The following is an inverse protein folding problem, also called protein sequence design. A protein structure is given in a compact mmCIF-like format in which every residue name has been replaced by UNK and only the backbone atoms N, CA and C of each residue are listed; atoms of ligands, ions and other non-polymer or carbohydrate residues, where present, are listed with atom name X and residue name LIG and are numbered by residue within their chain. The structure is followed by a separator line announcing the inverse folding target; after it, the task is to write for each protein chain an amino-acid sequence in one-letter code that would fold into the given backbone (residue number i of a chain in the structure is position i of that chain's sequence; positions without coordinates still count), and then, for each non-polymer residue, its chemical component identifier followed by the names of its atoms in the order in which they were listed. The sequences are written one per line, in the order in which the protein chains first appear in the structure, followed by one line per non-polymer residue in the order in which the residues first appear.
data_IF_618788283801
#
_entry.id   IF_618788283801
#
_cell.length_a   1.000
_cell.length_b   1.000
_cell.length_c   1.000
_cell.angle_alpha   90.00
_cell.angle_beta   90.00
_cell.angle_gamma   90.00
#
_symmetry.space_group_name_H-M   'P 1'
#
loop_
_entity.id
_entity.type
_entity.pdbx_description
1 polymer ?
#
# COMPACT_ATOMS: atom_id res chain seq x y z
N UNK A 1 -12.65 24.02 2.75
CA UNK A 1 -11.63 24.40 2.65
C UNK A 1 -10.81 23.07 1.97
N UNK A 2 -9.45 23.23 1.28
CA UNK A 2 -8.63 22.78 0.08
C UNK A 2 -7.94 22.20 0.54
N UNK A 3 -7.72 20.87 0.96
CA UNK A 3 -6.46 19.80 1.37
C UNK A 3 -5.25 20.38 0.58
N UNK A 4 -3.94 20.16 1.43
CA UNK A 4 -2.78 20.40 0.80
C UNK A 4 -1.70 18.51 0.52
N UNK A 5 -2.01 17.94 1.79
CA UNK A 5 -2.43 16.43 1.76
C UNK A 5 -3.25 15.96 1.76
N UNK A 6 -3.62 14.79 1.19
CA UNK A 6 -5.14 13.70 1.54
C UNK A 6 -4.13 12.19 1.80
N UNK A 7 -4.08 11.91 3.23
CA UNK A 7 -3.47 10.54 3.44
C UNK A 7 -4.75 9.69 3.46
N UNK A 8 -4.30 8.16 2.20
CA UNK A 8 -5.66 7.18 2.11
C UNK A 8 -4.39 5.71 2.15
N UNK A 9 -5.59 5.03 3.07
CA UNK A 9 -4.67 3.30 3.34
C UNK A 9 -6.09 2.90 2.57
N UNK A 10 -5.17 1.77 1.89
CA UNK A 10 -5.88 0.57 1.10
C UNK A 10 -5.12 -0.35 0.57
N UNK A 11 -5.12 -1.49 0.97
CA UNK A 11 -6.76 -1.89 2.05
C UNK A 11 -6.18 -1.49 3.12
N UNK A 12 -7.18 -1.24 3.91
CA UNK A 12 -7.32 -0.07 5.35
C UNK A 12 -6.99 -1.00 6.63
N UNK A 13 -6.12 -0.95 7.25
CA UNK A 13 -6.12 -0.87 8.75
C UNK A 13 -6.58 0.17 9.84
N UNK A 14 -7.83 0.22 10.02
CA UNK A 14 -8.17 -1.36 10.69
C UNK A 14 -9.85 -2.29 9.93
N UNK A 15 -10.29 -1.72 9.22
CA UNK A 15 -11.14 -2.21 8.78
C UNK A 15 -11.44 -3.29 7.51
N UNK A 16 -10.17 -3.36 6.84
CA UNK A 16 -9.79 -4.06 5.72
C UNK A 16 -10.68 -3.38 4.70
N UNK A 17 -11.39 -2.78 4.39
CA UNK A 17 -11.71 -1.65 3.49
C UNK A 17 -11.26 -1.97 2.41
N UNK A 18 -11.44 -1.82 0.91
CA UNK A 18 -10.60 -1.72 -0.23
C UNK A 18 -11.10 -0.88 -0.80
N UNK A 19 -10.64 0.02 -1.99
CA UNK A 19 -10.97 0.76 -2.70
C UNK A 19 -11.14 0.38 -4.15
N UNK A 20 -12.19 0.55 -5.47
CA UNK A 20 -11.64 0.08 -6.58
C UNK A 20 -11.23 1.10 -7.43
N UNK A 21 -10.34 0.56 -8.62
CA UNK A 21 -9.80 2.19 -9.66
C UNK A 21 -10.83 3.14 -9.57
N UNK A 22 -11.98 2.78 -9.82
CA UNK A 22 -12.71 3.93 -10.32
C UNK A 22 -12.79 4.73 -9.18
N UNK A 23 -12.93 4.87 -8.12
CA UNK A 23 -13.67 5.27 -6.64
C UNK A 23 -11.88 6.31 -6.35
N UNK A 24 -10.71 5.04 -6.78
CA UNK A 24 -9.38 5.49 -6.33
C UNK A 24 -9.08 6.90 -7.57
N UNK A 25 -9.11 6.70 -8.81
CA UNK A 25 -9.18 7.67 -9.79
C UNK A 25 -9.94 8.96 -9.27
N UNK A 26 -11.13 9.10 -8.93
CA UNK A 26 -12.10 10.55 -8.08
C UNK A 26 -10.71 11.23 -7.27
N UNK A 27 -10.15 10.28 -6.29
CA UNK A 27 -9.57 10.79 -5.99
C UNK A 27 -8.09 11.07 -6.06
N UNK A 28 -7.36 10.96 -7.16
CA UNK A 28 -6.37 11.55 -8.07
C UNK A 28 -6.80 12.53 -8.87
N UNK A 29 -7.87 12.90 -9.34
CA UNK A 29 -8.76 13.60 -10.22
C UNK A 29 -8.81 14.69 -9.48
N UNK A 30 -9.30 14.40 -8.12
CA UNK A 30 -9.75 15.62 -7.32
C UNK A 30 -7.95 16.01 -6.98
N UNK A 31 -7.44 15.27 -6.34
CA UNK A 31 -6.38 16.02 -5.91
C UNK A 31 -4.99 16.69 -7.08
N UNK A 32 -5.46 16.89 -8.05
CA UNK A 32 -4.76 16.97 -9.51
C UNK A 32 -5.72 18.35 -9.44
N UNK A 33 -6.79 18.38 -9.79
CA UNK A 33 -7.62 19.55 -9.65
C UNK A 33 -6.91 20.65 -8.57
N UNK A 34 -6.97 20.24 -7.01
CA UNK A 34 -6.60 21.41 -6.02
C UNK A 34 -5.31 21.81 -6.02
N UNK A 35 -4.44 20.98 -6.48
CA UNK A 35 -2.87 21.03 -6.23
C UNK A 35 -2.62 20.37 -5.07
N UNK A 36 -3.21 19.38 -4.20
CA UNK A 36 -2.83 18.36 -3.24
C UNK A 36 -2.13 17.69 -3.56
N UNK A 37 -1.40 16.68 -2.37
CA UNK A 37 -0.50 15.60 -2.66
C UNK A 37 -1.00 14.65 -1.96
N UNK A 38 -1.30 13.33 -2.24
CA UNK A 38 -1.76 11.89 -1.87
C UNK A 38 0.03 11.38 -1.38
N UNK A 39 -0.93 10.83 -0.13
CA UNK A 39 -0.20 10.11 0.20
C UNK A 39 -0.43 8.59 0.49
N UNK A 40 -0.21 7.77 -0.54
CA UNK A 40 -1.12 6.19 -0.70
C UNK A 40 -0.75 5.30 0.05
N UNK A 41 -0.81 4.82 1.01
CA UNK A 41 -0.40 3.69 1.64
C UNK A 41 -0.78 2.31 1.16
N UNK A 42 0.03 1.69 0.36
CA UNK A 42 -0.25 0.25 -0.45
C UNK A 42 0.34 -1.21 0.81
N UNK A 43 0.42 -0.88 2.31
CA UNK A 43 1.18 -1.45 3.08
C UNK A 43 0.62 -2.77 3.22
N UNK A 44 -0.93 -3.59 2.69
CA UNK A 44 -1.35 -4.42 2.72
C UNK A 44 -1.99 -4.81 0.94
N UNK A 45 -1.07 -4.27 0.11
CA UNK A 45 -1.48 -4.82 -1.57
C UNK A 45 -1.40 -5.75 -2.06
N UNK A 46 -0.49 -6.87 -1.07
CA UNK A 46 -0.19 -8.38 -1.36
C UNK A 46 -1.57 -9.32 -1.13
N UNK A 47 -2.41 -8.21 -0.49
CA UNK A 47 -4.01 -9.18 0.14
C UNK A 47 -4.71 -8.90 -0.81
N UNK A 48 -4.52 -8.35 -1.87
CA UNK A 48 -5.81 -7.93 -3.05
C UNK A 48 -6.07 -8.96 -3.67
N UNK A 49 -7.31 -9.51 -4.01
CA UNK A 49 -7.74 -10.80 -4.67
C UNK A 49 -8.25 -10.37 -5.52
N UNK A 50 -9.55 -8.97 -5.57
CA UNK A 50 -10.33 -8.53 -6.65
C UNK A 50 -9.77 -7.87 -7.49
N UNK A 51 -10.55 -8.25 -8.71
CA UNK A 51 -9.88 -7.53 -10.40
C UNK A 51 -9.89 -6.05 -10.16
N UNK A 52 -11.05 -5.70 -9.99
CA UNK A 52 -10.93 -4.30 -9.42
C UNK A 52 -10.53 -3.28 -8.51
N UNK A 53 -9.53 -4.03 -7.60
CA UNK A 53 -9.19 -3.13 -6.52
C UNK A 53 -7.52 -2.87 -6.66
N UNK A 54 -7.25 -1.81 -7.30
CA UNK A 54 -5.95 -1.50 -7.63
C UNK A 54 -5.06 -2.33 -6.79
N UNK A 55 -3.30 -2.58 -7.13
CA UNK A 55 -2.66 -2.74 -6.24
C UNK A 55 -1.94 -1.43 -6.58
N UNK A 56 -1.83 -0.56 -6.68
CA UNK A 56 -1.16 0.56 -7.00
C UNK A 56 -1.79 1.73 -7.60
N UNK A 57 -1.88 3.19 -6.62
CA UNK A 57 -2.69 4.49 -6.87
C UNK A 57 -1.82 4.29 -8.34
N UNK A 58 -0.42 3.98 -9.08
CA UNK A 58 -0.21 4.59 -10.63
C UNK A 58 -0.71 3.83 -11.50
N UNK A 59 -1.80 2.68 -11.13
CA UNK A 59 -2.95 2.41 -12.21
C UNK A 59 -3.78 3.31 -12.29
N UNK A 60 -4.12 4.56 -11.64
CA UNK A 60 -5.10 5.82 -12.21
C UNK A 60 -4.33 6.66 -13.14
N UNK A 61 -5.07 7.03 -14.10
CA UNK A 61 -4.33 7.95 -14.64
C UNK A 61 -3.99 9.38 -14.33
N UNK A 62 -3.15 9.87 -14.09
CA UNK A 62 -2.31 11.21 -13.69
C UNK A 62 -1.92 10.79 -12.16
N UNK A 63 -1.71 9.64 -11.41
CA UNK A 63 -1.38 9.56 -9.88
C UNK A 63 0.17 10.43 -9.76
N UNK A 64 0.79 10.00 -10.74
CA UNK A 64 2.08 10.23 -11.12
C UNK A 64 2.49 11.57 -10.58
N UNK A 65 1.81 12.82 -10.99
CA UNK A 65 1.79 14.03 -10.84
C UNK A 65 1.51 14.83 -9.30
N UNK A 66 0.39 13.56 -9.20
CA UNK A 66 0.19 13.98 -7.08
C UNK A 66 -0.12 13.15 -6.39
N UNK A 67 0.81 11.57 -6.24
CA UNK A 67 0.79 10.66 -5.88
C UNK A 67 2.54 10.46 -5.42
N UNK A 68 2.61 9.97 -3.65
CA UNK A 68 3.23 9.05 -3.28
C UNK A 68 3.16 8.24 -2.81
N UNK A 69 3.72 7.01 -2.89
CA UNK A 69 3.29 5.51 -2.50
C UNK A 69 3.98 4.78 -1.55
N UNK A 70 3.90 4.26 -0.74
CA UNK A 70 4.47 3.81 0.56
C UNK A 70 4.13 2.30 0.64
N UNK A 71 5.08 1.53 0.65
CA UNK A 71 5.24 -0.35 0.90
C UNK A 71 6.13 -0.71 1.89
N UNK A 72 5.24 -1.63 2.27
CA UNK A 72 6.05 -2.35 3.98
C UNK A 72 6.06 -3.95 2.94
N UNK A 73 7.20 -4.41 3.60
CA UNK A 73 7.62 -5.91 3.61
C UNK A 73 7.12 -6.66 5.19
N UNK A 74 6.71 -6.35 6.20
CA UNK A 74 5.97 -6.38 7.02
C UNK A 74 4.71 -7.12 7.19
N UNK A 75 4.19 -6.99 6.15
CA UNK A 75 3.00 -7.97 6.01
C UNK A 75 3.19 -8.74 4.55
N UNK A 76 3.47 -8.51 3.51
CA UNK A 76 4.01 -9.68 2.60
C UNK A 76 4.62 -10.36 2.90
N UNK A 77 5.81 -10.51 3.71
CA UNK A 77 7.12 -11.38 3.65
C UNK A 77 7.34 -11.21 4.99
N UNK A 78 6.67 -11.23 5.69
CA UNK A 78 6.70 -11.02 7.12
C UNK A 78 7.83 -10.45 8.08
N UNK A 79 8.58 -9.52 7.17
CA UNK A 79 9.24 -8.96 7.75
C UNK A 79 9.12 -7.85 8.84
N UNK A 80 8.25 -8.28 9.77
CA UNK A 80 8.24 -6.79 10.78
C UNK A 80 8.96 -7.05 11.93
N UNK A 81 10.33 -7.40 12.08
CA UNK A 81 11.18 -7.75 12.68
C UNK A 81 12.78 -7.40 12.05
N UNK A 82 12.26 -7.11 10.78
CA UNK A 82 13.57 -7.43 9.61
C UNK A 82 13.71 -5.79 9.05
N UNK A 83 12.65 -4.50 9.66
CA UNK A 83 12.22 -3.42 9.05
C UNK A 83 12.59 -3.15 7.62
N UNK A 84 12.01 -3.34 6.97
CA UNK A 84 12.23 -2.79 5.38
C UNK A 84 10.74 -2.46 4.48
N UNK A 85 11.02 -1.44 4.20
CA UNK A 85 9.58 -0.72 3.24
C UNK A 85 10.47 0.58 2.13
N UNK A 86 9.94 0.31 1.08
CA UNK A 86 9.97 1.41 0.37
C UNK A 86 8.82 2.55 -0.02
N UNK A 87 9.80 3.81 -0.70
CA UNK A 87 8.71 4.86 -0.90
C UNK A 87 9.15 4.99 -2.22
N UNK A 88 7.62 5.27 -3.14
CA UNK A 88 7.69 5.50 -4.64
C UNK A 88 7.57 6.87 -4.68
N UNK A 89 8.59 7.77 -5.12
CA UNK A 89 8.15 9.21 -5.56
C UNK A 89 8.35 9.83 -6.97
N UNK A 90 7.58 9.84 -7.75
CA UNK A 90 7.52 10.25 -9.18
C UNK A 90 8.49 11.28 -9.35
N UNK A 91 9.68 11.37 -10.48
CA UNK A 91 10.18 12.22 -10.50
C UNK A 91 9.10 13.37 -11.61
N UNK A 92 8.47 13.03 -12.00
CA UNK A 92 7.16 14.03 -12.17
C UNK A 92 6.58 14.86 -11.03
N UNK A 93 6.60 14.31 -9.71
CA UNK A 93 5.39 14.74 -8.66
C UNK A 93 6.39 16.04 -8.69
N UNK A 94 5.60 17.48 -8.19
CA UNK A 94 5.76 19.12 -7.81
C UNK A 94 5.25 19.68 -6.90
N UNK A 95 5.58 19.92 -5.95
CA UNK A 95 4.80 20.80 -5.20
C UNK A 95 5.18 22.21 -5.27
N UNK A 96 4.36 23.21 -5.80
CA UNK A 96 4.90 24.65 -6.60
C UNK A 96 6.04 24.38 -7.79
N UNK A 97 7.12 24.70 -7.97
CA UNK A 97 7.90 24.76 -8.63
C UNK A 97 9.30 23.31 -7.90
N UNK A 98 8.79 22.81 -6.91
CA UNK A 98 9.84 22.19 -6.28
C UNK A 98 9.00 20.52 -6.11
N UNK A 99 10.59 20.02 -6.87
CA UNK A 99 10.23 18.44 -7.48
C UNK A 99 11.00 17.60 -6.27
N UNK A 100 9.31 17.07 -5.51
CA UNK A 100 9.51 16.42 -4.16
C UNK A 100 10.44 15.26 -4.06
N UNK A 101 10.45 14.34 -5.37
CA UNK A 101 11.62 13.44 -5.70
C UNK A 101 13.09 13.81 -5.44
N UNK A 102 13.57 14.71 -5.80
CA UNK A 102 14.66 15.81 -5.28
C UNK A 102 15.18 15.71 -3.71
N UNK A 103 14.03 16.22 -3.02
CA UNK A 103 14.11 17.01 -1.60
C UNK A 103 13.79 15.49 -0.97
N UNK A 104 13.34 14.36 -0.98
CA UNK A 104 12.94 13.05 -0.90
C UNK A 104 14.58 12.04 -0.87
N UNK A 105 15.53 12.55 -1.86
CA UNK A 105 16.39 11.65 -2.09
C UNK A 105 17.56 12.56 -1.24
N UNK A 106 17.84 13.65 -0.99
CA UNK A 106 18.28 14.51 -0.26
C UNK A 106 18.77 13.88 1.24
N UNK A 107 16.97 14.15 1.57
CA UNK A 107 16.34 14.11 2.79
C UNK A 107 16.76 12.76 3.40
N UNK A 108 16.57 11.61 2.52
CA UNK A 108 16.85 10.28 2.71
C UNK A 108 18.05 9.65 3.23
N UNK A 109 19.08 10.12 2.03
CA UNK A 109 20.48 10.23 1.89
C UNK A 109 21.46 10.61 2.93
N UNK A 110 20.72 11.76 3.86
CA UNK A 110 21.22 12.77 4.62
C UNK A 110 21.41 12.35 5.82
N UNK A 111 19.77 11.22 6.39
CA UNK A 111 19.04 11.02 7.76
C UNK A 111 18.98 9.84 7.94
N UNK A 112 19.13 8.76 6.83
CA UNK A 112 19.28 7.10 7.00
C UNK A 112 19.93 6.52 6.37
N UNK A 113 20.30 6.92 4.98
CA UNK A 113 21.29 6.68 4.10
C UNK A 113 20.87 4.92 3.50
N UNK A 114 19.46 4.73 4.21
CA UNK A 114 18.76 3.35 3.62
C UNK A 114 18.64 2.38 4.72
N UNK A 115 18.15 1.25 4.44
CA UNK A 115 17.99 -0.57 4.77
C UNK A 115 19.34 -1.09 5.18
N UNK A 116 19.94 -1.82 6.05
CA UNK A 116 21.37 -2.48 5.69
C UNK A 116 20.83 -3.25 4.69
N UNK A 117 22.32 -3.64 4.18
CA UNK A 117 22.38 -3.88 2.87
C UNK A 117 21.81 -5.73 2.52
N UNK A 118 22.20 -6.10 4.30
CA UNK A 118 21.41 -7.83 4.23
C UNK A 118 20.35 -7.77 3.61
N UNK A 119 19.45 -6.88 4.45
CA UNK A 119 17.97 -6.61 4.59
C UNK A 119 17.27 -5.90 3.12
N UNK A 120 18.48 -5.25 2.83
CA UNK A 120 17.87 -4.99 1.11
C UNK A 120 18.19 -6.12 -0.04
N UNK A 121 18.91 -7.22 0.64
CA UNK A 121 19.03 -8.54 -0.74
C UNK A 121 17.68 -9.26 -0.10
N UNK A 122 17.88 -9.46 1.26
CA UNK A 122 16.26 -10.14 1.48
C UNK A 122 15.10 -9.86 1.20
N UNK A 123 15.03 -8.39 0.89
CA UNK A 123 14.24 -7.62 -0.01
C UNK A 123 14.05 -8.07 -1.57
N UNK A 124 15.10 -7.98 -1.95
CA UNK A 124 14.89 -8.48 -3.46
C UNK A 124 14.51 -9.61 -3.67
N UNK A 125 14.89 -10.58 -2.83
CA UNK A 125 14.80 -12.17 -3.15
C UNK A 125 13.52 -12.09 -2.72
N UNK A 126 12.27 -11.74 -2.24
CA UNK A 126 11.11 -11.45 -1.87
C UNK A 126 10.59 -12.00 -3.45
N UNK A 127 11.05 -11.09 -4.43
CA UNK A 127 10.58 -11.23 -5.80
C UNK A 127 11.00 -12.20 -6.67
N UNK A 128 12.00 -12.74 -6.56
CA UNK A 128 12.64 -14.23 -7.29
C UNK A 128 11.48 -15.33 -7.24
N UNK A 129 11.18 -16.05 -8.13
CA UNK A 129 10.08 -16.80 -8.88
C UNK A 129 10.00 -17.92 -7.12
N UNK A 130 10.67 -18.38 -6.05
CA UNK A 130 10.85 -19.03 -5.54
C UNK A 130 10.08 -17.91 -4.26
N UNK A 131 10.58 -16.80 -4.40
CA UNK A 131 9.76 -15.49 -3.03
C UNK A 131 8.69 -15.57 -3.23
N UNK A 132 8.55 -15.10 -4.40
CA UNK A 132 6.45 -14.72 -5.27
C UNK A 132 5.95 -16.19 -4.33
N UNK A 133 6.68 -17.50 -4.78
CA UNK A 133 5.98 -18.73 -4.31
C UNK A 133 5.56 -19.13 -2.72
N UNK A 134 6.94 -18.71 -2.11
CA UNK A 134 6.49 -18.56 -0.59
C UNK A 134 5.68 -17.47 -0.41
N UNK A 135 5.35 -16.37 -0.92
CA UNK A 135 4.82 -15.33 -0.67
C UNK A 135 3.14 -15.65 -0.49
N UNK A 136 2.37 -16.10 -1.82
CA UNK A 136 1.52 -16.74 -1.84
C UNK A 136 1.24 -17.91 -1.01
N UNK A 137 1.86 -18.36 -0.58
CA UNK A 137 1.65 -19.38 0.20
C UNK A 137 1.09 -18.85 2.12
N UNK A 138 1.81 -18.14 2.16
CA UNK A 138 1.83 -17.38 3.44
C UNK A 138 0.71 -16.39 3.14
N UNK A 139 0.55 -15.57 2.31
CA UNK A 139 -0.85 -14.66 2.37
C UNK A 139 -2.10 -15.44 2.25
N UNK A 140 -1.88 -16.65 1.47
CA UNK A 140 -2.97 -17.51 1.20
C UNK A 140 -3.67 -18.10 2.33
N UNK A 141 -2.55 -18.46 3.67
CA UNK A 141 -2.97 -19.03 5.21
C UNK A 141 -3.73 -17.49 5.80
N UNK A 142 -3.09 -16.68 5.97
CA UNK A 142 -3.52 -15.57 6.07
C UNK A 142 -5.20 -15.16 6.15
N UNK A 143 -5.34 -15.04 4.42
CA UNK A 143 -6.23 -14.80 3.93
C UNK A 143 -7.41 -15.75 4.17
N UNK A 144 -6.90 -17.11 4.29
CA UNK A 144 -8.27 -18.45 4.66
C UNK A 144 -8.21 -18.31 6.34
N UNK A 145 -7.44 -18.13 6.87
CA UNK A 145 -7.69 -18.00 8.73
C UNK A 145 -8.89 -16.22 8.74
N UNK A 146 -9.03 -15.77 8.09
CA UNK A 146 -9.34 -14.27 7.86
C UNK A 146 -11.05 -14.75 7.60
N UNK A 147 -10.95 -15.72 6.46
CA UNK A 147 -12.55 -16.39 5.68
C UNK A 147 -13.04 -17.20 6.81
N UNK A 148 -12.45 -17.82 7.48
CA UNK A 148 -12.78 -18.69 8.74
C UNK A 148 -13.15 -18.13 9.68
N UNK A 149 -12.62 -17.09 10.26
CA UNK A 149 -13.23 -16.41 11.51
C UNK A 149 -14.40 -15.23 10.82
N UNK A 150 -14.40 -14.47 9.76
CA UNK A 150 -15.19 -14.06 9.46
C UNK A 150 -16.92 -15.08 9.08
N UNK A 151 -16.69 -16.06 8.56
CA UNK A 151 -17.81 -17.05 7.85
C UNK A 151 -18.18 -17.33 9.50
N UNK A 152 -17.32 -17.90 10.77
CA UNK A 152 -17.88 -18.08 12.04
C UNK A 152 -18.21 -17.02 13.04
N UNK A 153 -17.96 -15.52 12.49
CA UNK A 153 -18.55 -14.59 13.25
C UNK A 153 -19.91 -13.93 12.85
N UNK A 154 -20.42 -14.37 11.03
CA UNK A 154 -21.70 -13.87 10.53
C UNK A 154 -22.13 -15.10 10.79
N UNK A 155 -22.15 -16.39 11.29
CA UNK A 155 -22.71 -17.53 11.83
C UNK A 155 -23.26 -17.60 13.17
N UNK A 156 -22.53 -16.68 13.71
CA UNK A 156 -22.76 -16.74 15.18
C UNK A 156 -23.76 -15.31 14.90
N UNK A 157 -24.16 -14.37 14.33
CA UNK A 157 -25.24 -13.31 14.04
C UNK A 157 -24.66 -12.27 13.99
N UNK A 158 -22.46 -11.89 13.66
CA UNK A 158 -22.66 -10.73 14.26
C UNK A 158 -22.53 -9.79 12.61
N UNK A 159 -22.73 -8.61 12.49
CA UNK A 159 -22.49 -7.67 11.31
C UNK A 159 -21.02 -7.27 11.18
N UNK A 160 -20.35 -8.39 10.25
CA UNK A 160 -18.86 -7.79 10.19
C UNK A 160 -18.40 -7.54 8.70
N UNK A 161 -17.40 -6.70 8.38
CA UNK A 161 -17.10 -6.72 7.22
C UNK A 161 -15.91 -6.41 7.44
N UNK A 162 -14.78 -6.28 5.94
CA UNK A 162 -12.96 -6.86 5.64
C UNK A 162 -13.12 -8.48 5.41
N UNK A 163 -12.23 -8.93 5.63
CA UNK A 163 -11.58 -10.65 5.52
C UNK A 163 -11.52 -10.49 3.77
N UNK A 164 -11.56 -9.55 2.96
CA UNK A 164 -11.19 -10.02 1.62
C UNK A 164 -9.86 -9.46 0.76
N UNK A 165 -10.28 -8.45 0.85
CA UNK A 165 -8.78 -7.68 0.33
C UNK A 165 -7.64 -7.63 1.63
N UNK A 166 -7.87 -7.99 3.03
CA UNK A 166 -6.43 -7.83 3.60
C UNK A 166 -7.22 -8.57 4.60
N UNK A 167 -6.49 -8.93 5.37
CA UNK A 167 -6.94 -9.86 6.74
C UNK A 167 -7.42 -9.59 7.93
N UNK A 168 -8.12 -7.99 8.13
CA UNK A 168 -8.70 -7.69 8.75
C UNK A 168 -10.56 -8.05 8.89
N UNK A 169 -10.98 -8.23 9.78
CA UNK A 169 -12.24 -7.87 10.41
C UNK A 169 -13.18 -7.07 11.06
N UNK A 170 -13.28 -6.79 10.84
CA UNK A 170 -14.51 -5.56 11.09
C UNK A 170 -15.55 -5.24 11.72
#
# INVERSE_FOLDING_TARGET
ETPDIIYLCFPNNPTGEAITKEQLQVWVDYANKVGAVIIYDAAYEAYIFEENVPHSIYECEGARTCAIELHSFSKNAGFTGVRLGYTVIPKDLKCGDVMLHALWARRHGTKYNGAPYIVQRAGEAVYSPEGKEQLKKQIAYYMNNASYILNGLKDAGYTVSGGVNAPYIW
#
